data_IF_740753445626
#
_entry.id   IF_740753445626
#
_cell.length_a   1.000
_cell.length_b   1.000
_cell.length_c   1.000
_cell.angle_alpha   90.00
_cell.angle_beta   90.00
_cell.angle_gamma   90.00
#
_symmetry.space_group_name_H-M   'P 1'
#
loop_
_entity.id
_entity.type
_entity.pdbx_description
1 polymer ?
#
# COMPACT_ATOMS: atom_id res chain seq x y z
N UNK A 1 -36.46 27.93 58.57
CA UNK A 1 -37.91 27.46 58.75
C UNK A 1 -38.44 27.75 57.70
N UNK A 2 -38.43 26.43 56.99
CA UNK A 2 -39.46 26.49 55.68
C UNK A 2 -41.26 25.99 56.16
N UNK A 3 -41.93 26.95 55.14
CA UNK A 3 -42.65 25.58 54.31
C UNK A 3 -42.80 26.00 52.85
N UNK A 4 -43.41 25.75 52.17
CA UNK A 4 -43.56 23.58 51.45
C UNK A 4 -45.06 24.00 50.63
N UNK A 5 -45.01 23.97 49.53
CA UNK A 5 -45.04 23.10 48.30
C UNK A 5 -46.51 23.88 48.14
N UNK A 6 -47.33 23.59 46.31
CA UNK A 6 -47.80 22.82 45.76
C UNK A 6 -48.02 23.01 44.51
N UNK A 7 -47.44 22.22 43.67
CA UNK A 7 -47.92 21.66 42.41
C UNK A 7 -48.99 22.46 41.03
N UNK A 8 -48.35 23.07 40.29
CA UNK A 8 -48.72 21.58 38.87
C UNK A 8 -48.44 22.17 37.64
N UNK A 9 -48.08 21.25 36.90
CA UNK A 9 -48.43 20.96 35.18
C UNK A 9 -47.50 22.04 34.54
N UNK A 10 -46.78 21.98 33.43
CA UNK A 10 -47.12 20.20 32.46
C UNK A 10 -46.10 20.24 31.39
N UNK A 11 -46.04 18.77 30.57
CA UNK A 11 -45.42 19.63 29.35
C UNK A 11 -44.15 18.64 29.04
N UNK A 12 -43.42 17.64 29.30
CA UNK A 12 -42.58 16.88 28.12
C UNK A 12 -42.39 18.20 26.51
N UNK A 13 -41.15 18.19 26.64
CA UNK A 13 -40.34 18.46 25.25
C UNK A 13 -39.41 17.76 25.26
N UNK A 14 -39.05 16.49 24.56
CA UNK A 14 -39.15 16.23 23.27
C UNK A 14 -37.57 16.43 23.02
N UNK A 15 -36.70 15.34 23.20
CA UNK A 15 -35.13 14.92 22.54
C UNK A 15 -35.06 15.46 20.97
N UNK A 16 -33.96 15.81 20.85
CA UNK A 16 -33.54 16.77 19.77
C UNK A 16 -32.26 17.36 19.67
N UNK A 17 -31.43 16.49 18.96
CA UNK A 17 -29.97 16.96 18.61
C UNK A 17 -28.88 15.38 18.21
N UNK A 18 -29.92 14.33 17.66
CA UNK A 18 -28.80 13.05 17.10
C UNK A 18 -28.82 13.11 15.97
N UNK A 19 -28.51 14.01 15.00
CA UNK A 19 -28.79 13.94 13.26
C UNK A 19 -27.84 14.69 12.66
N UNK A 20 -26.28 14.46 13.14
CA UNK A 20 -25.35 15.06 12.35
C UNK A 20 -23.99 13.95 12.04
N UNK A 21 -24.25 12.70 11.98
CA UNK A 21 -23.34 11.74 12.28
C UNK A 21 -22.94 10.73 10.76
N UNK A 22 -24.57 11.08 9.95
CA UNK A 22 -24.37 9.62 8.93
C UNK A 22 -24.03 10.13 8.02
N UNK A 23 -23.45 11.37 7.46
CA UNK A 23 -22.40 11.78 6.45
C UNK A 23 -21.06 10.72 6.03
N UNK A 24 -20.38 10.73 7.49
CA UNK A 24 -19.45 9.67 7.16
C UNK A 24 -19.19 8.71 6.85
N UNK A 25 -20.19 7.74 6.97
CA UNK A 25 -20.16 6.42 6.91
C UNK A 25 -20.32 5.66 5.24
N UNK A 26 -20.92 6.58 4.48
CA UNK A 26 -20.61 6.57 3.01
C UNK A 26 -19.44 6.71 2.38
N UNK A 27 -19.03 7.37 2.51
CA UNK A 27 -17.10 7.90 2.56
C UNK A 27 -16.70 6.71 2.27
N UNK A 28 -16.21 5.94 3.50
CA UNK A 28 -15.39 4.78 4.06
C UNK A 28 -15.40 3.45 3.48
N UNK A 29 -16.82 3.72 3.28
CA UNK A 29 -17.20 2.21 2.70
C UNK A 29 -17.22 2.37 1.47
N UNK A 30 -17.02 3.62 0.41
CA UNK A 30 -17.15 3.78 -1.10
C UNK A 30 -15.24 3.62 -1.48
N UNK A 31 -14.67 3.99 -0.45
CA UNK A 31 -13.34 4.05 -0.35
C UNK A 31 -12.77 2.32 -0.12
N UNK A 32 -13.02 1.53 0.48
CA UNK A 32 -13.16 0.13 1.32
C UNK A 32 -13.45 -0.53 -0.14
N UNK A 33 -14.38 -0.33 -1.14
CA UNK A 33 -15.14 -1.18 -2.49
C UNK A 33 -13.91 -0.67 -3.44
N UNK A 34 -13.49 0.70 -3.86
CA UNK A 34 -13.18 0.59 -4.33
C UNK A 34 -11.21 -0.13 -4.61
N UNK A 35 -10.76 -0.01 -3.47
CA UNK A 35 -9.78 -0.90 -2.75
C UNK A 35 -9.61 -2.20 -2.85
N UNK A 36 -10.93 -3.02 -2.77
CA UNK A 36 -10.56 -4.36 -2.86
C UNK A 36 -11.16 -4.72 -4.26
N UNK A 37 -11.52 -3.95 -5.20
CA UNK A 37 -11.60 -4.28 -6.68
C UNK A 37 -10.13 -3.90 -7.24
N UNK A 38 -9.59 -2.99 -6.65
CA UNK A 38 -8.09 -2.93 -7.04
C UNK A 38 -7.02 -3.81 -6.74
N UNK A 39 -7.09 -4.29 -5.89
CA UNK A 39 -6.24 -5.37 -4.71
C UNK A 39 -6.82 -6.73 -6.08
N UNK A 40 -7.99 -7.13 -6.16
CA UNK A 40 -8.28 -7.76 -6.96
C UNK A 40 -8.12 -7.63 -8.45
N UNK A 41 -7.62 -6.71 -9.30
CA UNK A 41 -7.75 -6.49 -10.79
C UNK A 41 -5.97 -6.65 -10.36
N UNK A 42 -4.85 -6.10 -9.15
CA UNK A 42 -3.94 -6.45 -9.31
C UNK A 42 -3.31 -7.78 -8.83
N UNK A 43 -3.88 -9.02 -8.18
CA UNK A 43 -3.30 -9.93 -7.80
C UNK A 43 -2.65 -10.98 -8.92
N UNK A 44 -3.75 -11.16 -9.92
CA UNK A 44 -2.84 -11.73 -10.97
C UNK A 44 -1.77 -11.07 -11.79
N UNK A 45 -1.87 -9.79 -11.80
CA UNK A 45 -0.38 -9.72 -11.74
C UNK A 45 0.88 -9.35 -11.25
N UNK A 46 0.15 -9.42 -9.92
CA UNK A 46 1.39 -9.43 -8.99
C UNK A 46 1.85 -10.51 -8.57
N UNK A 47 0.99 -12.04 -8.28
CA UNK A 47 1.05 -12.90 -8.74
C UNK A 47 2.18 -13.45 -10.41
N UNK A 48 2.09 -12.79 -11.32
CA UNK A 48 2.82 -13.28 -12.23
C UNK A 48 4.49 -12.70 -12.03
N UNK A 49 4.23 -11.49 -11.56
CA UNK A 49 5.71 -10.63 -11.62
C UNK A 49 6.71 -11.62 -10.32
N UNK A 50 6.12 -11.93 -9.98
CA UNK A 50 6.63 -12.56 -8.27
C UNK A 50 7.44 -14.01 -9.31
N UNK A 51 6.15 -14.60 -9.85
CA UNK A 51 6.87 -16.11 -11.14
C UNK A 51 8.29 -15.46 -11.64
N UNK A 52 7.70 -14.80 -12.54
CA UNK A 52 8.86 -14.10 -13.05
C UNK A 52 10.50 -13.79 -11.98
N UNK A 53 9.96 -13.40 -11.55
CA UNK A 53 11.20 -12.65 -10.67
C UNK A 53 12.00 -13.43 -9.51
N UNK A 54 11.46 -14.79 -9.16
CA UNK A 54 11.67 -16.08 -8.60
C UNK A 54 12.47 -16.40 -9.18
N UNK A 55 12.13 -16.90 -10.55
CA UNK A 55 12.76 -17.70 -11.81
C UNK A 55 14.22 -17.09 -12.04
N UNK A 56 13.80 -16.12 -12.41
CA UNK A 56 15.31 -14.92 -12.27
C UNK A 56 16.08 -14.98 -11.69
N UNK A 57 15.84 -15.06 -10.85
CA UNK A 57 16.88 -15.19 -9.46
C UNK A 57 16.84 -16.19 -8.60
N UNK A 58 16.82 -17.42 -8.92
CA UNK A 58 16.71 -18.91 -8.29
C UNK A 58 16.18 -18.91 -7.21
N UNK A 59 15.03 -18.12 -6.55
CA UNK A 59 14.87 -18.03 -5.07
C UNK A 59 13.42 -17.76 -4.12
N UNK A 60 13.05 -18.16 -3.67
CA UNK A 60 11.40 -17.69 -3.44
C UNK A 60 11.68 -16.28 -2.20
N UNK A 61 11.28 -15.69 -3.09
CA UNK A 61 10.72 -14.10 -2.82
C UNK A 61 9.57 -13.51 -2.49
N UNK A 62 9.06 -13.29 -0.86
CA UNK A 62 7.55 -12.91 -0.84
C UNK A 62 7.71 -11.48 -1.31
N UNK A 63 6.50 -10.79 -2.37
CA UNK A 63 6.04 -9.57 -2.78
C UNK A 63 5.02 -9.15 -2.07
N UNK A 64 4.54 -8.21 -2.20
CA UNK A 64 3.68 -7.45 -1.13
C UNK A 64 3.78 -6.30 -1.75
N UNK A 65 2.10 -5.92 -1.86
CA UNK A 65 1.80 -4.19 -1.83
C UNK A 65 1.24 -3.35 -0.76
N UNK A 66 1.71 -2.69 -0.37
CA UNK A 66 1.32 -1.81 1.28
C UNK A 66 0.38 -0.81 0.23
N UNK A 67 -0.88 -1.56 -0.20
CA UNK A 67 -2.32 -0.85 -0.52
C UNK A 67 -2.82 0.28 0.35
N UNK A 68 -2.28 0.22 1.50
CA UNK A 68 -3.00 1.31 2.57
C UNK A 68 -2.65 2.83 2.08
N UNK A 69 -0.72 2.41 1.82
CA UNK A 69 -0.20 3.92 1.46
C UNK A 69 -0.86 4.78 -0.27
N UNK A 70 -1.45 3.88 -1.00
CA UNK A 70 -1.78 4.60 -2.45
C UNK A 70 -3.66 4.90 -2.48
N UNK A 71 -3.77 5.34 -1.42
CA UNK A 71 -5.26 6.68 -1.01
C UNK A 71 -5.10 7.22 -2.55
N UNK A 72 -4.87 8.02 -3.10
CA UNK A 72 -4.90 8.96 -4.21
C UNK A 72 -5.09 8.13 -5.62
N UNK A 73 -4.61 6.83 -5.17
CA UNK A 73 -5.17 5.81 -6.93
C UNK A 73 -6.83 5.77 -6.81
N UNK A 74 -7.12 5.69 -5.91
CA UNK A 74 -8.50 5.48 -5.58
C UNK A 74 -9.33 6.99 -6.02
N UNK A 75 -8.70 7.75 -6.05
CA UNK A 75 -9.03 9.28 -6.64
C UNK A 75 -8.99 9.66 -7.62
N UNK A 76 -7.90 9.03 -8.53
CA UNK A 76 -7.77 9.24 -9.94
C UNK A 76 -7.01 8.34 -10.61
N UNK A 77 -8.18 8.17 -11.41
CA UNK A 77 -8.21 6.82 -12.25
C UNK A 77 -6.65 6.97 -13.35
N UNK A 78 -5.99 8.36 -13.70
CA UNK A 78 -5.08 8.65 -14.06
C UNK A 78 -3.62 8.09 -13.32
N UNK A 79 -3.68 7.93 -12.22
CA UNK A 79 -2.93 6.81 -11.49
C UNK A 79 -2.29 5.51 -12.03
N UNK A 80 -1.46 5.23 -12.13
CA UNK A 80 -0.97 3.81 -12.07
C UNK A 80 -1.23 2.99 -11.38
N UNK A 81 -2.22 1.89 -10.99
CA UNK A 81 -2.28 0.70 -10.25
C UNK A 81 -0.76 0.65 -9.45
N UNK A 82 -1.25 -0.13 -8.25
CA UNK A 82 -0.13 -0.59 -7.43
C UNK A 82 0.53 -1.44 -7.94
N UNK A 83 0.57 -2.33 -8.64
CA UNK A 83 0.97 -3.05 -9.39
C UNK A 83 2.22 -2.68 -10.61
N UNK A 84 2.09 -1.74 -11.10
CA UNK A 84 3.16 -1.21 -11.90
C UNK A 84 4.29 -0.74 -11.20
N UNK A 85 3.90 -0.54 -9.90
CA UNK A 85 5.43 0.26 -8.99
C UNK A 85 6.40 -1.43 -8.73
N UNK A 86 5.63 -2.22 -8.35
CA UNK A 86 5.72 -3.72 -8.54
C UNK A 86 6.74 -4.13 -9.48
N UNK A 87 5.96 -3.98 -10.33
CA UNK A 87 6.56 -4.26 -11.82
C UNK A 87 8.12 -3.89 -11.79
N UNK A 88 8.40 -2.61 -11.91
CA UNK A 88 9.83 -1.69 -11.45
C UNK A 88 10.72 -2.68 -10.45
N UNK A 89 10.61 -2.90 -8.88
CA UNK A 89 10.87 -3.49 -8.43
C UNK A 89 11.42 -4.89 -8.88
N UNK A 90 10.47 -5.69 -9.76
CA UNK A 90 10.47 -7.03 -9.73
C UNK A 90 11.54 -6.95 -11.35
N UNK A 91 11.34 -5.98 -12.04
CA UNK A 91 12.38 -5.63 -13.07
C UNK A 91 13.38 -5.51 -12.89
N UNK A 92 14.11 -4.54 -11.58
CA UNK A 92 15.70 -4.71 -11.53
C UNK A 92 15.94 -5.99 -10.86
N UNK A 93 15.28 -6.55 -9.99
CA UNK A 93 16.13 -7.56 -9.23
C UNK A 93 15.79 -8.69 -10.64
N UNK A 94 15.79 -9.16 -11.45
CA UNK A 94 15.29 -9.15 -12.77
C UNK A 94 16.99 -9.54 -13.52
N UNK A 95 17.32 -7.96 -13.97
CA UNK A 95 18.33 -7.15 -14.02
C UNK A 95 19.64 -7.29 -13.05
N UNK A 96 19.35 -7.28 -12.15
CA UNK A 96 20.44 -7.57 -11.12
C UNK A 96 21.01 -9.08 -10.94
N UNK A 97 19.95 -9.74 -10.95
CA UNK A 97 19.86 -11.62 -11.14
C UNK A 97 20.26 -11.91 -12.73
N UNK A 98 21.09 -11.00 -13.43
CA UNK A 98 21.44 -11.81 -14.79
C UNK A 98 22.95 -12.25 -15.18
N UNK A 99 23.85 -12.02 -13.88
CA UNK A 99 24.72 -12.66 -13.46
C UNK A 99 24.96 -13.43 -11.82
N UNK A 100 25.99 -14.63 -12.16
CA UNK A 100 25.62 -15.53 -10.80
C UNK A 100 25.87 -14.53 -9.72
N UNK A 101 26.91 -13.67 -9.53
CA UNK A 101 26.89 -13.11 -8.64
C UNK A 101 26.14 -12.31 -7.30
N UNK A 102 25.01 -11.23 -8.56
CA UNK A 102 23.99 -10.61 -8.34
C UNK A 102 22.60 -11.82 -8.08
N UNK A 103 22.82 -12.94 -8.87
CA UNK A 103 21.74 -14.16 -7.68
C UNK A 103 22.50 -14.60 -6.76
N UNK A 104 23.30 -14.71 -6.57
CA UNK A 104 24.00 -14.74 -4.83
C UNK A 104 23.38 -13.68 -4.21
N UNK A 105 23.77 -13.13 -4.11
CA UNK A 105 23.71 -11.69 -3.59
C UNK A 105 22.09 -11.43 -3.16
N UNK A 106 21.58 -11.61 -4.06
CA UNK A 106 19.68 -11.20 -3.80
C UNK A 106 19.26 -12.63 -3.09
N UNK A 107 19.64 -13.77 -3.47
CA UNK A 107 19.33 -15.18 -2.80
C UNK A 107 19.85 -15.04 -0.67
N UNK A 108 20.82 -14.69 -1.01
CA UNK A 108 21.64 -14.21 0.50
C UNK A 108 20.32 -13.10 1.06
N UNK A 109 19.96 -12.51 0.70
CA UNK A 109 20.01 -10.54 1.15
C UNK A 109 18.57 -10.42 1.20
N UNK A 110 17.91 -11.12 0.04
CA UNK A 110 16.56 -10.88 -0.13
C UNK A 110 15.14 -11.66 0.20
N UNK A 111 14.88 -11.77 1.04
CA UNK A 111 13.24 -12.33 1.76
C UNK A 111 11.84 -12.07 1.15
N UNK A 112 11.99 -10.73 0.91
CA UNK A 112 10.49 -10.14 0.89
C UNK A 112 10.76 -8.78 0.30
N UNK A 113 9.83 -8.62 -0.63
CA UNK A 113 9.89 -7.21 -1.46
C UNK A 113 9.07 -6.51 -1.31
N UNK A 114 8.45 -5.16 -0.32
CA UNK A 114 7.37 -4.26 0.05
C UNK A 114 7.37 -3.35 -1.08
N UNK A 115 6.46 -3.40 -1.64
CA UNK A 115 6.38 -1.72 -2.66
C UNK A 115 5.34 -1.35 -2.13
N UNK A 116 5.30 0.61 -1.68
CA UNK A 116 4.64 1.44 -0.98
C UNK A 116 4.67 2.95 -1.62
N UNK A 117 3.61 3.57 -1.75
CA UNK A 117 3.51 4.46 -1.81
C UNK A 117 4.18 5.69 -0.83
N UNK A 118 4.47 7.01 -1.23
CA UNK A 118 5.62 8.06 -0.41
C UNK A 118 5.40 9.39 -0.84
N UNK A 119 6.02 10.09 -0.52
CA UNK A 119 6.13 11.74 -0.84
C UNK A 119 7.38 11.37 -1.42
N UNK A 120 8.56 10.97 -1.53
CA UNK A 120 9.22 10.62 -2.19
C UNK A 120 10.17 9.13 -2.68
N UNK A 121 10.69 9.17 -3.75
CA UNK A 121 11.59 7.53 -4.00
C UNK A 121 12.25 7.29 -2.63
N UNK A 122 12.46 5.88 -1.99
CA UNK A 122 13.13 5.63 -1.21
C UNK A 122 13.06 4.28 -1.29
N UNK A 123 14.49 3.85 -0.96
CA UNK A 123 14.83 2.06 -1.13
C UNK A 123 15.59 1.82 0.29
N UNK A 124 15.12 0.52 0.62
CA UNK A 124 15.81 0.27 1.91
C UNK A 124 15.90 -1.33 1.81
N UNK A 125 17.08 -1.90 2.46
CA UNK A 125 16.58 -3.25 3.15
C UNK A 125 17.68 -3.62 4.72
N UNK A 126 16.73 -3.90 5.07
CA UNK A 126 16.68 -4.73 6.31
C UNK A 126 16.05 -6.03 6.97
N UNK A 127 16.67 -7.05 7.83
CA UNK A 127 16.08 -7.99 7.79
C UNK A 127 15.89 -8.76 7.08
N UNK A 128 16.65 -8.48 6.03
CA UNK A 128 16.10 -9.59 4.83
C UNK A 128 14.67 -8.62 3.54
N UNK A 129 14.06 -7.58 4.44
CA UNK A 129 13.34 -7.00 3.50
C UNK A 129 13.26 -5.65 2.78
N UNK A 130 13.69 -5.86 1.29
CA UNK A 130 13.55 -4.79 0.24
C UNK A 130 12.27 -3.76 0.59
N UNK A 131 12.42 -2.60 0.72
CA UNK A 131 11.57 -1.45 0.76
C UNK A 131 11.29 -0.85 -0.21
N UNK A 132 10.78 -0.47 -1.20
CA UNK A 132 11.14 0.48 -2.21
C UNK A 132 9.52 1.18 -2.15
N UNK A 133 9.62 2.73 -1.83
CA UNK A 133 8.43 3.49 -1.82
C UNK A 133 9.06 4.02 -2.75
N UNK A 134 7.61 4.78 -3.75
CA UNK A 134 7.44 5.72 -5.02
C UNK A 134 6.64 6.48 -5.05
N UNK A 135 7.00 7.26 -5.16
CA UNK A 135 5.92 8.91 -5.75
C UNK A 135 5.19 8.68 -7.08
N UNK A 136 3.65 9.41 -6.55
CA UNK A 136 2.95 9.44 -7.58
C UNK A 136 3.60 9.94 -9.27
N UNK A 137 4.67 11.12 -8.99
CA UNK A 137 5.07 12.00 -10.04
C UNK A 137 6.29 11.43 -10.81
N UNK A 138 6.26 10.01 -11.14
CA UNK A 138 6.80 9.03 -11.50
C UNK A 138 8.10 8.15 -11.01
N UNK A 139 8.80 7.43 -11.61
CA UNK A 139 9.97 6.83 -10.41
C UNK A 139 10.77 6.01 -11.75
N UNK A 140 11.45 5.41 -11.85
CA UNK A 140 12.88 4.89 -12.30
C UNK A 140 13.39 3.42 -12.13
N UNK A 141 13.29 2.07 -13.07
CA UNK A 141 14.03 0.83 -12.79
C UNK A 141 15.17 0.81 -12.56
N UNK A 142 16.29 2.06 -13.15
CA UNK A 142 17.20 2.27 -13.35
C UNK A 142 17.88 2.45 -11.89
N UNK A 143 16.87 3.65 -11.26
CA UNK A 143 17.50 3.78 -9.89
C UNK A 143 17.42 2.84 -8.71
N UNK A 144 16.65 2.08 -8.89
CA UNK A 144 16.43 1.03 -8.27
C UNK A 144 17.53 -0.37 -8.46
N UNK A 145 17.85 -0.35 -9.72
CA UNK A 145 19.17 -1.58 -10.00
C UNK A 145 20.39 -0.92 -9.23
N UNK A 146 20.54 0.92 -9.65
CA UNK A 146 21.68 0.70 -9.15
C UNK A 146 21.95 0.68 -7.52
N UNK A 147 21.04 0.94 -6.81
CA UNK A 147 20.54 0.97 -5.95
C UNK A 147 20.70 -0.58 -5.00
N UNK A 148 20.55 -1.60 -5.81
CA UNK A 148 20.51 -3.17 -5.22
C UNK A 148 21.38 -3.79 -5.91
N UNK A 149 22.26 -3.31 -6.42
CA UNK A 149 23.87 -3.55 -7.17
C UNK A 149 25.14 -2.77 -5.83
N UNK A 150 24.52 -1.22 -5.35
CA UNK A 150 25.54 -0.56 -3.84
C UNK A 150 25.10 -1.84 -2.81
N UNK A 151 23.88 -1.75 -2.58
CA UNK A 151 23.43 -2.48 -1.29
C UNK A 151 23.29 -4.20 -1.03
N UNK A 152 23.58 -4.79 -2.05
CA UNK A 152 23.83 -6.53 -1.79
C UNK A 152 24.98 -6.78 -1.68
#
# INVERSE_FOLDING_TARGET
MTPTLSTHFLRTTAIAALLAAQAFVGAAHAQSIKQKDMIARDREKVASLAREANQACATQIAFQIDYATYSKVLDDDNNQSPWAYLANATDALKQVCRTDAGKQAVQAGIKTVVVSNGESESESLSGGVFRYQVPYRGHSPATVVKWLQSNL
#
